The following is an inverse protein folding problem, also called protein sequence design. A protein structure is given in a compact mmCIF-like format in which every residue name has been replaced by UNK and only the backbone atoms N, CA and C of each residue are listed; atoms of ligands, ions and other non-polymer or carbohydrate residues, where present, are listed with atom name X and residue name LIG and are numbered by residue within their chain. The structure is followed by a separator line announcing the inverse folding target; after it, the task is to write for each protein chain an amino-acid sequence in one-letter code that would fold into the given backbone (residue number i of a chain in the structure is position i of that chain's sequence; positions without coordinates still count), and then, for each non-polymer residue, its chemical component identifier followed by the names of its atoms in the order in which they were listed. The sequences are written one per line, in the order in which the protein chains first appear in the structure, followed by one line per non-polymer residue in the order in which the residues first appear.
data_IF_058774004745
#
_entry.id   IF_058774004745
#
_cell.length_a   1.000
_cell.length_b   1.000
_cell.length_c   1.000
_cell.angle_alpha   90.00
_cell.angle_beta   90.00
_cell.angle_gamma   90.00
#
_symmetry.space_group_name_H-M   'P 1'
#
loop_
_entity.id
_entity.type
_entity.pdbx_description
1 polymer ?
#
# COMPACT_ATOMS: atom_id res chain seq x y z
N UNK A 1 15.15 1.31 -4.65
CA UNK A 1 14.07 0.77 -3.77
C UNK A 1 14.60 -0.33 -4.05
N UNK A 2 14.24 -1.60 -2.76
CA UNK A 2 14.42 -3.23 -2.72
C UNK A 2 13.29 -3.08 -2.06
N UNK A 3 12.73 -4.28 -2.56
CA UNK A 3 11.76 -5.38 -2.23
C UNK A 3 12.37 -6.16 -0.69
N UNK A 4 11.60 -5.61 0.73
CA UNK A 4 12.23 -6.47 1.77
C UNK A 4 11.38 -7.29 2.35
N UNK A 5 9.92 -7.37 2.14
CA UNK A 5 9.17 -8.45 2.23
C UNK A 5 7.85 -8.17 1.26
N UNK A 6 7.08 -9.37 1.25
CA UNK A 6 5.57 -9.31 0.67
C UNK A 6 4.67 -9.97 1.66
N UNK A 7 3.54 -9.48 1.77
CA UNK A 7 2.32 -10.33 2.40
C UNK A 7 1.45 -10.84 1.75
N UNK A 8 1.35 -12.02 1.33
CA UNK A 8 -0.41 -12.27 0.42
C UNK A 8 -1.76 -12.22 1.28
N UNK A 9 -2.44 -11.31 0.33
CA UNK A 9 -3.86 -11.15 0.58
C UNK A 9 -5.06 -11.24 -0.44
N UNK A 10 -5.37 -12.01 -0.68
CA UNK A 10 -6.76 -12.45 -1.86
C UNK A 10 -7.13 -11.21 -2.51
N UNK A 11 -7.65 -10.16 -2.03
CA UNK A 11 -7.58 -8.99 -3.15
C UNK A 11 -7.02 -8.02 -3.30
N UNK A 12 -5.63 -8.04 -2.84
CA UNK A 12 -4.62 -7.20 -3.37
C UNK A 12 -3.15 -7.42 -2.88
N UNK A 13 -1.91 -6.91 -3.83
CA UNK A 13 -0.87 -7.22 -3.61
C UNK A 13 -0.37 -6.23 -2.97
N UNK A 14 0.37 -7.15 -1.32
CA UNK A 14 0.95 -5.79 -0.31
C UNK A 14 2.63 -6.41 -0.33
N UNK A 15 3.68 -5.28 -1.08
CA UNK A 15 4.82 -5.28 -0.73
C UNK A 15 5.43 -4.26 -0.09
N UNK A 16 6.61 -4.53 0.88
CA UNK A 16 6.89 -3.81 1.71
C UNK A 16 8.45 -3.13 1.24
N UNK A 17 8.82 -1.64 0.42
CA UNK A 17 10.31 -1.42 0.40
C UNK A 17 10.96 -0.70 0.89
N UNK A 18 12.24 -1.09 1.16
CA UNK A 18 13.28 -0.46 1.58
C UNK A 18 13.66 1.25 0.63
N UNK A 19 13.79 2.45 0.53
CA UNK A 19 14.43 3.03 0.21
C UNK A 19 14.46 4.44 1.00
N UNK A 20 15.93 4.76 1.09
CA UNK A 20 15.87 6.20 1.31
C UNK A 20 15.81 6.69 2.85
N UNK A 21 15.99 5.49 4.04
CA UNK A 21 15.59 5.30 5.24
C UNK A 21 14.18 5.85 5.31
N UNK A 22 13.64 5.32 4.34
CA UNK A 22 12.05 4.62 4.48
C UNK A 22 11.64 3.57 4.40
N UNK A 23 11.07 3.03 5.46
CA UNK A 23 9.96 1.48 4.83
C UNK A 23 9.03 2.44 3.92
N UNK A 24 8.29 1.53 2.44
CA UNK A 24 7.33 1.73 1.88
C UNK A 24 6.38 0.52 2.00
N UNK A 25 5.03 1.28 2.05
CA UNK A 25 4.13 -0.18 2.13
C UNK A 25 3.17 0.41 0.75
N UNK A 26 3.17 -0.58 -0.07
CA UNK A 26 2.84 -0.73 -1.72
C UNK A 26 1.60 -1.94 -1.20
N UNK A 27 0.41 -0.99 -1.60
CA UNK A 27 -0.68 -2.24 -1.86
C UNK A 27 -1.33 -1.80 -3.40
N UNK A 28 -1.23 -3.15 -4.10
CA UNK A 28 -1.38 -3.15 -5.72
C UNK A 28 -2.63 -4.01 -5.85
N UNK A 29 -3.76 -3.60 -6.71
CA UNK A 29 -4.97 -3.49 -7.10
C UNK A 29 -5.26 -3.17 -8.54
N UNK A 30 -4.98 -4.03 -9.32
CA UNK A 30 -4.97 -4.30 -10.98
C UNK A 30 -4.04 -3.13 -11.35
N UNK A 31 -4.43 -1.98 -11.94
CA UNK A 31 -3.73 -1.06 -12.10
C UNK A 31 -3.59 0.28 -11.30
N UNK A 32 -4.11 -0.23 -10.14
CA UNK A 32 -3.83 1.01 -8.87
C UNK A 32 -3.13 0.84 -8.25
N UNK A 33 -2.30 1.72 -7.47
CA UNK A 33 -1.65 1.53 -6.39
C UNK A 33 -1.76 2.75 -5.23
N UNK A 34 -1.43 1.94 -4.27
CA UNK A 34 -1.56 2.55 -2.69
C UNK A 34 -0.13 2.49 -2.26
N UNK A 35 0.39 4.36 -1.84
CA UNK A 35 1.69 3.89 -1.12
C UNK A 35 2.05 4.78 0.03
N UNK A 36 2.19 4.00 1.19
CA UNK A 36 2.33 4.88 2.41
C UNK A 36 3.99 4.99 2.80
N UNK A 37 4.62 5.61 3.44
CA UNK A 37 5.94 5.87 3.48
C UNK A 37 5.95 6.27 5.24
N UNK A 38 6.79 5.53 5.98
CA UNK A 38 7.56 5.79 7.56
C UNK A 38 8.92 5.82 7.31
N UNK A 39 9.46 6.89 8.17
CA UNK A 39 10.67 6.34 8.44
C UNK A 39 11.17 5.47 9.38
N UNK A 40 12.37 4.80 8.61
CA UNK A 40 13.30 3.56 9.66
C UNK A 40 13.33 3.71 10.68
N UNK A 41 13.62 4.82 11.09
CA UNK A 41 13.86 5.33 12.63
C UNK A 41 12.60 5.34 13.79
N UNK A 42 11.12 5.35 13.15
CA UNK A 42 10.12 5.25 13.65
C UNK A 42 9.61 4.23 14.01
N UNK A 43 9.89 3.03 13.49
CA UNK A 43 9.64 1.84 13.58
C UNK A 43 9.97 1.17 14.02
N UNK A 44 9.53 0.62 15.47
CA UNK A 44 10.20 -0.19 16.47
C UNK A 44 10.11 -1.70 16.04
N UNK A 45 11.54 -2.08 15.86
CA UNK A 45 11.54 -3.36 15.31
C UNK A 45 11.87 -4.00 13.69
N UNK A 46 12.26 -2.45 13.47
CA UNK A 46 12.22 -2.74 11.63
C UNK A 46 11.14 -3.05 10.84
N UNK A 47 11.53 -3.98 10.16
CA UNK A 47 10.40 -4.65 9.05
C UNK A 47 9.28 -5.29 10.08
N UNK A 48 9.47 -5.74 10.91
CA UNK A 48 8.52 -6.98 11.85
C UNK A 48 7.77 -5.18 12.38
N UNK A 49 8.06 -4.42 12.60
CA UNK A 49 7.10 -4.00 12.99
C UNK A 49 6.14 -2.77 11.72
N UNK A 50 6.40 -3.08 10.87
CA UNK A 50 5.88 -2.77 9.59
C UNK A 50 4.68 -3.55 9.36
N UNK A 51 5.07 -5.31 9.57
CA UNK A 51 4.04 -6.03 9.61
C UNK A 51 3.10 -5.96 10.89
N UNK A 52 3.24 -5.93 12.18
CA UNK A 52 2.32 -5.13 12.91
C UNK A 52 1.31 -4.27 12.88
N UNK A 53 2.12 -2.93 11.40
CA UNK A 53 1.27 -2.05 11.42
C UNK A 53 -0.04 -2.34 10.19
N UNK A 54 0.22 -3.41 9.45
CA UNK A 54 -0.48 -3.99 8.36
C UNK A 54 -1.12 -4.94 9.05
N UNK A 55 -2.90 -4.38 9.91
CA UNK A 55 -3.37 -5.31 10.22
C UNK A 55 -4.70 -5.59 9.72
N UNK A 56 -5.37 -5.78 9.94
CA UNK A 56 -6.86 -6.20 8.63
C UNK A 56 -7.85 -5.01 9.00
N UNK A 57 -7.67 -3.99 9.47
CA UNK A 57 -8.43 -3.01 10.25
C UNK A 57 -7.94 -1.96 9.02
N UNK A 58 -6.62 -1.55 8.60
CA UNK A 58 -5.96 -0.47 7.39
C UNK A 58 -6.12 -1.64 6.17
N UNK A 59 -5.82 -2.27 6.00
CA UNK A 59 -5.94 -3.26 5.11
C UNK A 59 -7.33 -3.09 4.46
N UNK A 60 -8.46 -3.56 5.38
CA UNK A 60 -10.08 -3.00 4.70
C UNK A 60 -10.10 -1.65 4.24
N UNK A 61 -9.82 -0.70 5.17
CA UNK A 61 -9.67 1.13 4.63
C UNK A 61 -9.06 1.28 3.72
N UNK A 62 -8.11 0.51 3.50
CA UNK A 62 -7.11 0.72 1.97
C UNK A 62 -7.68 -0.28 0.71
N UNK A 63 -8.33 -1.16 0.94
CA UNK A 63 -9.56 -1.79 0.06
C UNK A 63 -10.52 -0.87 -0.30
N UNK A 64 -11.21 -0.05 0.36
CA UNK A 64 -12.51 0.86 0.64
C UNK A 64 -11.66 2.36 -0.36
N UNK A 65 -10.44 2.62 -0.11
CA UNK A 65 -9.60 3.78 -0.80
C UNK A 65 -9.69 2.95 -2.55
N UNK A 66 -9.48 1.67 -2.45
CA UNK A 66 -9.43 1.16 -4.01
C UNK A 66 -10.46 1.69 -4.92
N UNK A 67 -11.46 1.55 -4.17
CA UNK A 67 -13.38 1.17 -4.75
C UNK A 67 -13.76 2.81 -5.22
N UNK A 68 -13.37 3.96 -3.93
CA UNK A 68 -13.20 5.32 -4.31
C UNK A 68 -12.00 5.66 -5.42
N UNK A 69 -10.85 5.32 -5.22
CA UNK A 69 -9.24 5.64 -6.57
C UNK A 69 -10.29 5.14 -7.96
N UNK A 70 -10.59 3.79 -8.03
CA UNK A 70 -11.09 3.59 -9.35
C UNK A 70 -12.45 4.15 -10.22
N UNK A 71 -13.51 4.44 -9.09
CA UNK A 71 -14.31 5.24 -9.28
C UNK A 71 -14.01 6.77 -10.16
N UNK A 72 -13.02 7.02 -9.21
CA UNK A 72 -12.50 8.67 -9.77
C UNK A 72 -12.00 8.45 -10.77
N UNK A 73 -11.30 7.55 -11.48
CA UNK A 73 -10.24 7.14 -12.41
C UNK A 73 -11.06 6.99 -13.82
N UNK A 74 -12.39 6.17 -13.21
CA UNK A 74 -12.98 5.87 -14.35
C UNK A 74 -14.09 7.34 -14.60
N UNK A 75 -14.63 7.93 -13.91
CA UNK A 75 -15.09 9.00 -14.03
C UNK A 75 -14.24 9.65 -14.83
N UNK A 76 -13.01 10.24 -14.26
CA UNK A 76 -11.89 11.02 -15.16
C UNK A 76 -12.06 10.58 -16.34
N UNK A 77 -12.15 9.58 -16.60
CA UNK A 77 -11.71 8.88 -18.35
C UNK A 77 -13.00 8.96 -18.67
N UNK A 78 -14.04 8.74 -18.56
CA UNK A 78 -15.20 9.28 -19.29
C UNK A 78 -15.64 10.52 -19.68
N UNK A 79 -14.84 11.48 -18.99
CA UNK A 79 -14.86 13.00 -18.99
C UNK A 79 -13.86 13.58 -20.41
N UNK A 80 -13.00 12.48 -20.66
CA UNK A 80 -12.04 12.54 -21.58
C UNK A 80 -12.28 12.18 -23.05
N UNK A 81 -12.89 10.92 -22.90
CA UNK A 81 -13.27 10.41 -23.89
C UNK A 81 -15.06 11.27 -24.72
#
# INVERSE_FOLDING_TARGET
MRIVAELPHPDCKISIFAMNQKFIIKFEQATLEQSYKIAETDVVGGVNGVFELIDDAFISDVLEAFKVMRRSFILAYERYD
#
